data_IF_983804415878
#
_entry.id   IF_983804415878
#
_cell.length_a   1.000
_cell.length_b   1.000
_cell.length_c   1.000
_cell.angle_alpha   90.00
_cell.angle_beta   90.00
_cell.angle_gamma   90.00
#
_symmetry.space_group_name_H-M   'P 1'
#
loop_
_entity.id
_entity.type
_entity.pdbx_description
1 polymer ?
#
# COMPACT_ATOMS: atom_id res chain seq x y z
N UNK A 1 10.81 40.10 3.81
CA UNK A 1 11.11 38.74 3.54
C UNK A 1 10.32 37.96 2.83
N UNK A 2 10.03 37.30 1.79
CA UNK A 2 9.53 36.55 0.69
C UNK A 2 8.80 35.37 1.19
N UNK A 3 7.75 35.30 1.14
CA UNK A 3 6.56 34.15 1.37
C UNK A 3 7.43 32.77 -0.12
N UNK A 4 7.98 32.02 0.56
CA UNK A 4 8.03 30.96 -0.12
C UNK A 4 6.77 30.23 -0.87
N UNK A 5 5.93 30.66 -1.63
CA UNK A 5 4.74 29.76 -1.93
C UNK A 5 5.45 28.34 -2.73
N UNK A 6 4.64 27.36 -1.96
CA UNK A 6 4.75 25.75 -2.32
C UNK A 6 3.82 25.61 -3.51
N UNK A 7 3.67 26.57 -4.80
CA UNK A 7 3.02 25.78 -5.52
C UNK A 7 3.52 24.80 -5.98
N UNK A 8 3.87 23.49 -5.35
CA UNK A 8 4.17 21.75 -5.86
C UNK A 8 2.57 21.57 -6.20
N UNK A 9 2.08 21.25 -7.37
CA UNK A 9 1.61 20.04 -7.67
C UNK A 9 2.18 18.68 -7.38
N UNK A 10 1.47 17.99 -6.46
CA UNK A 10 2.32 17.17 -6.07
C UNK A 10 2.34 15.90 -7.09
N UNK A 11 3.73 15.50 -7.64
CA UNK A 11 4.40 14.70 -8.73
C UNK A 11 3.20 13.59 -8.37
N UNK A 12 1.77 13.37 -9.09
CA UNK A 12 1.01 12.43 -9.03
C UNK A 12 1.66 11.07 -9.72
N UNK A 13 1.39 9.74 -8.83
CA UNK A 13 1.70 8.01 -9.31
C UNK A 13 0.22 8.01 -10.08
N UNK A 14 0.70 7.34 -11.68
CA UNK A 14 -0.29 6.42 -12.26
C UNK A 14 -0.40 5.01 -11.23
N UNK A 15 -1.98 4.83 -11.73
CA UNK A 15 -1.72 3.04 -10.99
C UNK A 15 -0.97 2.09 -11.77
N UNK A 16 -1.03 2.06 -12.94
CA UNK A 16 0.18 1.53 -13.50
C UNK A 16 1.40 1.70 -13.38
N UNK A 17 2.16 2.78 -12.86
CA UNK A 17 3.53 2.92 -12.23
C UNK A 17 3.24 2.47 -10.56
N UNK A 18 2.34 2.39 -9.74
CA UNK A 18 2.04 1.82 -9.00
C UNK A 18 2.23 0.72 -8.32
N UNK A 19 1.77 -0.14 -9.85
CA UNK A 19 1.36 -2.06 -10.00
C UNK A 19 2.88 -2.13 -10.86
N UNK A 20 3.46 -1.86 -11.45
CA UNK A 20 4.92 -1.70 -12.31
C UNK A 20 5.88 -1.78 -10.68
N UNK A 21 5.47 -1.18 -9.61
CA UNK A 21 6.25 -1.04 -9.01
C UNK A 21 6.16 -2.32 -7.73
N UNK A 22 4.91 -2.58 -7.41
CA UNK A 22 4.69 -3.84 -6.63
C UNK A 22 4.78 -5.25 -7.49
N UNK A 23 4.89 -5.11 -8.87
CA UNK A 23 5.21 -6.30 -9.65
C UNK A 23 6.76 -7.19 -9.48
N UNK A 24 8.04 -5.78 -8.85
CA UNK A 24 9.38 -5.91 -9.00
C UNK A 24 9.69 -6.51 -7.92
N UNK A 25 9.00 -6.44 -6.54
CA UNK A 25 9.38 -7.38 -5.57
C UNK A 25 8.82 -8.47 -5.22
N UNK A 26 7.81 -8.80 -6.40
CA UNK A 26 7.06 -10.17 -6.48
C UNK A 26 7.80 -11.21 -7.60
N UNK A 27 8.49 -10.44 -8.01
CA UNK A 27 9.65 -10.83 -8.89
C UNK A 27 10.60 -11.57 -9.01
N UNK A 28 11.52 -10.77 -7.28
CA UNK A 28 12.47 -10.48 -6.84
C UNK A 28 12.19 -11.03 -5.41
N UNK A 29 11.01 -11.89 -4.79
CA UNK A 29 10.90 -11.72 -3.61
C UNK A 29 11.46 -11.42 -2.63
N UNK A 30 10.97 -10.33 -1.49
CA UNK A 30 12.12 -9.64 -0.43
C UNK A 30 11.81 -10.73 1.11
N UNK A 31 12.41 -11.14 1.76
CA UNK A 31 11.91 -11.56 3.28
C UNK A 31 11.64 -10.17 3.73
N UNK A 32 10.10 -11.44 4.85
CA UNK A 32 9.83 -10.39 5.95
C UNK A 32 10.64 -9.86 6.89
N UNK A 33 10.87 -8.41 7.09
CA UNK A 33 11.42 -7.57 8.75
C UNK A 33 10.71 -6.83 9.09
N UNK A 34 10.18 -6.39 9.75
CA UNK A 34 9.90 -5.42 10.73
C UNK A 34 11.30 -4.22 10.97
N UNK A 35 12.09 -4.92 11.25
CA UNK A 35 13.08 -3.66 11.77
C UNK A 35 14.59 -3.35 10.43
N UNK A 36 14.58 -4.14 9.57
CA UNK A 36 15.13 -4.14 7.89
C UNK A 36 14.61 -3.14 6.79
N UNK A 37 15.66 -2.83 6.44
CA UNK A 37 15.47 -2.27 4.95
C UNK A 37 15.89 -2.42 3.81
N UNK A 38 14.87 -2.55 2.59
CA UNK A 38 15.62 -3.08 1.50
C UNK A 38 16.67 -2.65 0.83
N UNK A 39 18.30 -3.25 0.88
CA UNK A 39 19.32 -2.12 0.84
C UNK A 39 19.18 -1.87 -0.65
N UNK A 40 18.41 -2.37 -1.68
CA UNK A 40 18.87 -1.90 -2.73
C UNK A 40 17.60 0.03 -3.05
N UNK A 41 15.87 -0.74 -2.83
CA UNK A 41 14.90 0.46 -2.40
C UNK A 41 15.24 1.50 -1.41
N UNK A 42 15.86 0.92 -0.28
CA UNK A 42 15.60 1.75 0.91
C UNK A 42 14.32 1.65 1.71
N UNK A 43 13.29 1.19 1.55
CA UNK A 43 12.32 0.96 1.83
C UNK A 43 12.29 -0.09 2.93
N UNK A 44 11.60 -0.12 4.19
CA UNK A 44 11.22 -1.28 5.28
C UNK A 44 10.09 -2.91 4.10
N UNK A 45 10.74 -3.79 5.22
CA UNK A 45 10.56 -5.13 4.77
C UNK A 45 9.47 -5.68 4.96
N UNK A 46 8.70 -4.87 5.70
CA UNK A 46 7.29 -4.87 6.24
C UNK A 46 5.84 -4.88 5.16
N UNK A 47 4.57 -5.47 5.78
CA UNK A 47 3.63 -5.03 5.07
C UNK A 47 3.39 -3.88 4.77
N UNK A 48 3.80 -2.54 5.45
CA UNK A 48 3.34 -0.75 5.01
C UNK A 48 4.68 -0.14 4.63
N UNK A 49 6.13 -0.98 4.53
CA UNK A 49 7.00 -0.79 3.18
C UNK A 49 7.11 -0.73 2.41
N UNK A 50 6.15 -2.25 1.84
CA UNK A 50 5.59 -2.70 0.67
C UNK A 50 4.61 -1.52 0.30
N UNK A 51 3.58 -1.22 0.63
CA UNK A 51 2.82 -0.29 0.00
C UNK A 51 3.21 0.75 0.17
N UNK A 52 4.16 1.25 1.11
CA UNK A 52 4.56 2.83 0.56
C UNK A 52 6.06 2.58 -0.71
N UNK A 53 6.34 1.43 -0.48
CA UNK A 53 7.37 1.38 -2.06
C UNK A 53 6.30 1.27 -3.06
N UNK A 54 5.09 0.82 -3.46
CA UNK A 54 4.44 0.53 -4.16
C UNK A 54 3.90 2.23 -4.67
N UNK A 55 3.42 3.04 -3.92
CA UNK A 55 3.19 4.24 -4.06
C UNK A 55 4.20 5.49 -4.08
N UNK A 56 5.64 4.81 -4.05
CA UNK A 56 6.44 5.91 -4.59
C UNK A 56 6.44 7.24 -3.04
N UNK A 57 6.01 6.36 -1.94
CA UNK A 57 6.27 7.51 -1.04
C UNK A 57 8.06 7.80 -0.25
N UNK A 58 8.23 8.32 0.43
CA UNK A 58 9.13 8.96 0.60
C UNK A 58 9.95 7.83 1.27
N UNK A 59 10.88 7.65 1.49
CA UNK A 59 11.75 6.44 2.65
C UNK A 59 12.82 6.63 4.11
N UNK A 60 12.28 5.51 4.79
CA UNK A 60 12.34 3.98 4.56
C UNK A 60 10.37 3.71 4.34
N UNK A 61 9.72 4.51 4.22
CA UNK A 61 8.16 4.27 4.23
C UNK A 61 7.40 4.53 5.13
N UNK A 62 6.18 4.92 5.35
CA UNK A 62 5.26 5.06 6.54
C UNK A 62 4.47 3.25 6.93
N UNK A 63 4.56 3.07 8.53
CA UNK A 63 3.59 2.20 9.18
C UNK A 63 2.69 2.64 8.59
N UNK A 64 1.84 1.31 9.68
CA UNK A 64 0.39 1.33 9.41
C UNK A 64 -0.47 1.57 10.17
N UNK A 65 0.63 2.66 11.17
CA UNK A 65 -0.16 3.98 11.77
C UNK A 65 -0.23 4.96 11.45
N UNK A 66 0.36 5.52 10.42
CA UNK A 66 1.01 6.76 9.47
C UNK A 66 -0.21 6.62 8.00
N UNK A 67 0.33 5.39 7.61
CA UNK A 67 -0.35 5.24 6.40
C UNK A 67 -1.77 5.86 6.18
N UNK A 68 -2.97 5.78 7.14
CA UNK A 68 -3.92 6.63 6.62
C UNK A 68 -4.05 7.91 6.44
N UNK A 69 -3.24 8.62 7.15
CA UNK A 69 -2.68 10.14 7.40
C UNK A 69 -2.91 10.23 5.80
N UNK A 70 -2.47 9.67 4.53
CA UNK A 70 -1.73 9.97 3.46
C UNK A 70 -2.69 9.41 1.78
N UNK A 71 -3.91 8.95 2.76
CA UNK A 71 -5.09 8.17 2.12
C UNK A 71 -6.48 9.34 2.31
N UNK A 72 -7.25 8.78 1.64
CA UNK A 72 -8.56 8.59 1.90
C UNK A 72 -9.33 7.33 2.43
N UNK A 73 -10.28 7.29 2.91
CA UNK A 73 -11.11 6.29 3.16
C UNK A 73 -12.19 6.30 1.91
N UNK A 74 -12.14 5.30 1.20
CA UNK A 74 -13.23 5.21 0.21
C UNK A 74 -14.05 3.79 0.37
N UNK A 75 -15.10 3.71 -0.66
CA UNK A 75 -16.48 2.75 -0.05
C UNK A 75 -15.75 1.31 -0.70
N UNK A 76 -15.45 0.06 -0.50
CA UNK A 76 -15.55 -1.40 -0.81
C UNK A 76 -15.65 -1.19 -2.48
N UNK A 77 -16.72 -0.89 -3.06
CA UNK A 77 -16.79 -0.72 -4.17
C UNK A 77 -16.50 -0.06 -5.32
N UNK A 78 -15.75 0.79 -4.43
CA UNK A 78 -14.74 1.94 -5.03
C UNK A 78 -13.26 1.62 -5.56
N UNK A 79 -12.85 0.05 -5.02
CA UNK A 79 -11.65 0.01 -4.97
C UNK A 79 -11.16 -0.12 -6.64
N UNK A 80 -9.91 0.36 -6.71
CA UNK A 80 -9.33 0.53 -8.10
C UNK A 80 -8.23 -0.05 -7.85
N UNK A 81 -7.39 -1.16 -8.97
CA UNK A 81 -5.81 -1.24 -8.97
C UNK A 81 -5.04 -0.34 -8.31
N UNK A 82 -4.44 -0.74 -7.11
CA UNK A 82 -3.25 0.31 -6.46
C UNK A 82 -3.74 0.79 -5.05
N UNK A 83 -5.40 0.72 -5.08
CA UNK A 83 -6.23 1.09 -3.70
C UNK A 83 -5.18 -0.03 -3.04
N UNK A 84 -5.67 0.50 -1.53
CA UNK A 84 -5.15 -0.69 -0.14
C UNK A 84 -6.80 -1.16 0.52
N UNK A 85 -6.14 -2.42 1.36
CA UNK A 85 -7.22 -2.71 2.18
C UNK A 85 -6.45 -2.70 3.10
N UNK A 86 -6.82 -1.96 4.64
CA UNK A 86 -5.87 -1.75 5.52
C UNK A 86 -6.90 -1.89 6.98
N UNK A 87 -5.78 -2.86 7.78
CA UNK A 87 -6.27 -2.71 9.02
C UNK A 87 -4.94 -1.37 9.59
N UNK A 88 -5.34 -0.22 10.10
CA UNK A 88 -4.36 0.81 10.61
C UNK A 88 -4.94 2.26 10.99
N UNK A 89 -4.24 2.90 11.35
CA UNK A 89 -4.13 3.79 12.59
C UNK A 89 -3.89 3.53 13.81
N UNK A 90 -3.95 4.42 14.92
CA UNK A 90 -3.65 4.11 16.48
C UNK A 90 -4.43 2.55 16.70
N UNK A 91 -2.97 1.97 17.47
CA UNK A 91 -3.04 0.85 17.56
C UNK A 91 -2.55 -0.67 16.84
N UNK A 92 -2.11 -0.14 15.84
CA UNK A 92 -1.85 -0.98 14.87
C UNK A 92 -0.33 -0.82 14.62
N UNK A 93 0.33 -0.61 15.41
CA UNK A 93 1.25 -0.89 15.18
C UNK A 93 2.25 -2.43 15.00
N UNK A 94 3.54 -2.92 14.55
CA UNK A 94 3.70 -4.15 14.24
C UNK A 94 3.32 -5.26 13.63
N UNK A 95 2.92 -6.32 14.17
CA UNK A 95 2.15 -7.32 13.83
C UNK A 95 0.13 -7.11 14.22
N UNK A 96 0.34 -5.98 14.97
CA UNK A 96 -1.75 -5.46 15.15
C UNK A 96 -2.21 -4.80 14.20
N UNK A 97 -1.61 -4.45 13.10
CA UNK A 97 -1.77 -3.95 11.71
C UNK A 97 -1.32 -4.65 10.43
N UNK A 98 -2.23 -4.43 9.53
CA UNK A 98 -1.63 -4.97 8.02
C UNK A 98 -2.51 -4.08 7.17
N UNK A 99 -1.45 -4.46 5.98
CA UNK A 99 -1.62 -3.75 4.51
C UNK A 99 -1.56 -4.65 3.31
N UNK A 100 -2.60 -4.61 2.37
CA UNK A 100 -2.68 -5.18 1.45
C UNK A 100 -2.90 -4.29 0.17
N UNK A 101 -1.97 -4.25 -1.15
CA UNK A 101 -2.15 -3.67 -2.24
C UNK A 101 -3.60 -4.86 -2.92
N UNK A 102 -4.46 -3.76 -3.08
CA UNK A 102 -5.68 -4.18 -4.18
C UNK A 102 -4.80 -4.32 -5.77
N UNK A 103 -4.91 -5.36 -6.23
CA UNK A 103 -5.21 -5.67 -7.82
C UNK A 103 -6.20 -5.92 -8.85
N UNK A 104 -7.22 -6.44 -8.06
CA UNK A 104 -8.43 -6.76 -8.86
C UNK A 104 -9.97 -7.65 -8.06
N UNK A 105 -10.56 -7.44 -8.23
CA UNK A 105 -11.48 -8.61 -7.57
C UNK A 105 -11.91 -9.66 -8.31
N UNK A 106 -11.91 -10.54 -7.73
CA UNK A 106 -10.99 -12.48 -7.81
C UNK A 106 -12.39 -13.20 -8.00
N UNK A 107 -13.85 -12.53 -7.49
CA UNK A 107 -15.01 -13.26 -8.69
C UNK A 107 -16.79 -11.45 -8.49
N UNK A 108 -17.00 -11.99 -9.17
CA UNK A 108 -17.99 -11.26 -9.13
C UNK A 108 -18.96 -10.49 -8.44
N UNK A 109 -18.89 -11.83 -7.17
CA UNK A 109 -19.68 -11.65 -6.02
C UNK A 109 -18.76 -10.38 -5.36
N UNK A 110 -17.35 -9.81 -5.60
CA UNK A 110 -16.44 -8.77 -4.97
C UNK A 110 -16.24 -9.86 -3.28
N UNK A 111 -16.08 -10.43 -3.07
CA UNK A 111 -15.98 -11.40 -2.02
C UNK A 111 -14.36 -11.68 -1.86
N UNK A 112 -13.58 -12.00 -3.12
CA UNK A 112 -12.30 -12.26 -2.55
C UNK A 112 -11.71 -11.28 -3.68
N UNK A 113 -10.27 -10.98 -3.61
CA UNK A 113 -9.90 -10.08 -4.63
C UNK A 113 -7.88 -10.65 -4.39
N UNK A 114 -7.43 -10.48 -6.01
CA UNK A 114 -5.90 -10.14 -5.89
C UNK A 114 -5.32 -9.20 -4.87
N UNK A 115 -4.28 -9.12 -4.49
CA UNK A 115 -3.55 -8.65 -3.29
C UNK A 115 -2.16 -8.83 -3.79
N UNK A 116 -1.51 -7.89 -3.85
CA UNK A 116 0.14 -8.12 -3.67
C UNK A 116 0.49 -7.47 -2.09
N UNK A 117 1.28 -8.15 -1.47
CA UNK A 117 1.37 -7.91 -0.56
C UNK A 117 2.81 -9.01 0.49
N UNK A 118 3.57 -7.93 1.02
CA UNK A 118 4.72 -8.07 2.00
C UNK A 118 4.42 -9.30 3.45
N UNK A 119 4.44 -10.71 3.30
CA UNK A 119 4.22 -11.62 4.70
C UNK A 119 5.00 -11.86 4.77
N UNK A 120 5.00 -13.01 5.96
CA UNK A 120 6.16 -13.53 6.74
C UNK A 120 6.40 -14.76 5.60
N UNK A 121 6.14 -15.25 4.69
CA UNK A 121 6.71 -15.70 3.36
C UNK A 121 7.03 -15.23 2.19
N UNK A 122 7.15 -13.64 2.26
CA UNK A 122 8.16 -13.10 1.57
C UNK A 122 6.68 -12.11 0.52
N UNK A 123 7.22 -11.26 -0.11
CA UNK A 123 6.62 -10.92 -1.45
C UNK A 123 5.99 -11.48 -2.06
N UNK A 124 4.51 -11.39 -1.95
CA UNK A 124 3.53 -12.61 -3.14
C UNK A 124 2.40 -11.69 -3.65
N UNK A 125 1.92 -12.08 -4.65
CA UNK A 125 0.55 -11.87 -5.09
C UNK A 125 -0.56 -13.17 -5.38
N UNK A 126 -1.37 -13.07 -4.46
CA UNK A 126 -2.70 -14.02 -4.11
C UNK A 126 -3.94 -13.27 -4.05
N UNK A 127 -4.91 -14.62 -4.30
CA UNK A 127 -6.25 -14.29 -3.74
C UNK A 127 -6.64 -13.92 -2.56
N UNK A 128 -7.42 -13.19 -1.74
CA UNK A 128 -7.88 -13.16 -0.43
C UNK A 128 -9.24 -12.94 -0.37
N UNK A 129 -10.05 -13.41 0.68
CA UNK A 129 -11.31 -13.34 0.88
C UNK A 129 -11.01 -11.52 1.38
N UNK A 130 -12.54 -10.74 1.23
CA UNK A 130 -12.10 -9.57 1.67
C UNK A 130 -12.50 -9.49 3.34
N UNK A 131 -11.84 -9.24 3.67
CA UNK A 131 -11.62 -8.97 5.04
C UNK A 131 -13.09 -8.35 5.88
N UNK A 132 -13.24 -8.73 7.45
CA UNK A 132 -14.22 -7.51 7.76
C UNK A 132 -13.44 -6.37 8.48
N UNK A 133 -14.20 -5.75 9.27
CA UNK A 133 -13.56 -5.05 10.51
C UNK A 133 -12.73 -5.33 11.15
N UNK A 134 -11.70 -4.71 11.76
CA UNK A 134 -11.26 -3.30 11.41
C UNK A 134 -10.24 -3.22 9.93
N UNK A 135 -10.40 -4.07 8.86
CA UNK A 135 -10.10 -3.53 7.48
C UNK A 135 -11.05 -2.30 6.83
N UNK A 136 -10.41 -1.45 6.14
CA UNK A 136 -11.26 -0.35 5.56
C UNK A 136 -10.52 -0.37 4.08
N UNK A 137 -10.80 0.52 3.49
CA UNK A 137 -10.71 0.36 1.78
C UNK A 137 -9.75 1.63 1.77
N UNK A 138 -8.78 2.10 1.17
CA UNK A 138 -8.25 3.49 1.38
C UNK A 138 -7.62 3.70 -0.11
N UNK A 139 -7.15 4.76 -0.06
CA UNK A 139 -7.13 5.48 -1.84
C UNK A 139 -5.80 6.29 -1.82
N UNK A 140 -4.14 6.18 -2.07
CA UNK A 140 -3.76 7.15 -1.84
C UNK A 140 -3.72 8.22 -2.07
N UNK A 141 -3.87 9.74 -1.67
CA UNK A 141 -3.86 10.51 -1.93
C UNK A 141 -3.15 11.65 -3.00
N UNK A 142 -2.13 10.59 -3.75
CA UNK A 142 -1.06 11.19 -4.29
C UNK A 142 -1.36 10.38 -5.56
N UNK A 143 -2.30 9.92 -5.86
CA UNK A 143 -2.94 8.83 -7.14
C UNK A 143 -3.40 9.76 -8.25
N UNK A 144 -2.87 9.33 -10.00
CA UNK A 144 -3.30 10.06 -10.61
C UNK A 144 -4.64 8.80 -11.12
N UNK A 145 -6.29 9.50 -11.01
CA UNK A 145 -7.09 8.93 -11.38
C UNK A 145 -7.29 8.69 -13.06
N UNK A 146 -6.58 8.11 -13.86
CA UNK A 146 -6.65 7.44 -15.23
C UNK A 146 -8.13 7.10 -15.64
#
# INVERSE_FOLDING_TARGET
MTAVTHDANPVLITRDEIMARARTWVAAPRRYSQVDNDPVSGYRLDCSGYVSMAWRLDRPGLTTVELPDYCEVIDKDELRQGDAVMNGGPGTDGDAGHVMLFDAWADAGRTSFWTYEQVSVGTVRRVRPFPDLPYRSYRPRAVADE
#
